data_IF_569683822549
#
_entry.id   IF_569683822549
#
_cell.length_a   1.000
_cell.length_b   1.000
_cell.length_c   1.000
_cell.angle_alpha   90.00
_cell.angle_beta   90.00
_cell.angle_gamma   90.00
#
_symmetry.space_group_name_H-M   'P 1'
#
loop_
_entity.id
_entity.type
_entity.pdbx_description
1 polymer ?
#
# COMPACT_ATOMS: atom_id res chain seq x y z
N UNK A 1 0.38 -6.77 -22.72
CA UNK A 1 -0.91 -6.65 -22.01
C UNK A 1 -0.99 -7.60 -20.84
N UNK A 2 -0.50 -8.40 -20.74
CA UNK A 2 -0.09 -9.02 -19.68
C UNK A 2 0.11 -8.62 -18.30
N UNK A 3 1.44 -8.26 -18.89
CA UNK A 3 2.21 -7.14 -17.84
C UNK A 3 1.22 -6.20 -17.18
N UNK A 4 0.37 -5.89 -17.85
CA UNK A 4 -0.16 -4.41 -17.72
C UNK A 4 -1.28 -4.24 -16.92
N UNK A 5 -2.14 -5.77 -17.09
CA UNK A 5 -3.22 -6.62 -16.47
C UNK A 5 -2.81 -6.73 -15.16
N UNK A 6 -1.59 -7.51 -15.19
CA UNK A 6 -0.97 -8.03 -14.04
C UNK A 6 -0.62 -7.00 -12.99
N UNK A 7 -0.05 -5.34 -13.06
CA UNK A 7 -0.05 -4.42 -12.65
C UNK A 7 -1.40 -3.41 -11.90
N UNK A 8 -2.23 -3.99 -12.90
CA UNK A 8 -3.64 -3.37 -12.44
C UNK A 8 -4.71 -3.90 -11.46
N UNK A 9 -4.25 -5.39 -11.39
CA UNK A 9 -4.52 -6.25 -10.47
C UNK A 9 -4.04 -5.98 -8.79
N UNK A 10 -2.40 -5.97 -9.25
CA UNK A 10 -1.47 -5.88 -7.91
C UNK A 10 -1.88 -4.25 -7.48
N UNK A 11 -2.36 -3.22 -8.24
CA UNK A 11 -2.33 -1.57 -7.58
C UNK A 11 -3.72 -1.94 -7.17
N UNK A 12 -4.53 -2.47 -7.44
CA UNK A 12 -6.08 -2.59 -6.84
C UNK A 12 -6.28 -3.79 -5.71
N UNK A 13 -5.27 -4.54 -5.75
CA UNK A 13 -4.92 -5.69 -4.30
C UNK A 13 -4.03 -4.82 -3.27
N UNK A 14 -3.46 -3.72 -3.77
CA UNK A 14 -2.66 -2.75 -2.85
C UNK A 14 -3.83 -1.69 -2.04
N UNK A 15 -4.66 -1.49 -2.90
CA UNK A 15 -5.60 0.01 -2.24
C UNK A 15 -6.47 -1.06 -1.63
N UNK A 16 -6.79 -1.73 -1.68
CA UNK A 16 -8.04 -2.66 -0.95
C UNK A 16 -7.22 -3.11 0.44
N UNK A 17 -6.31 -3.66 0.67
CA UNK A 17 -5.33 -3.97 1.59
C UNK A 17 -5.47 -2.92 2.53
N UNK A 18 -4.34 -1.51 1.94
CA UNK A 18 -4.39 -0.14 2.14
C UNK A 18 -5.66 0.00 3.06
N UNK A 19 -6.78 -0.07 2.18
CA UNK A 19 -8.11 0.32 2.83
C UNK A 19 -8.35 -0.11 4.11
N UNK A 20 -8.20 -1.63 3.94
CA UNK A 20 -8.66 -2.43 5.02
C UNK A 20 -7.59 -2.29 6.42
N UNK A 21 -6.42 -2.19 6.07
CA UNK A 21 -5.39 -1.70 7.50
C UNK A 21 -5.89 -0.19 7.66
N UNK A 22 -6.26 0.70 7.04
CA UNK A 22 -6.73 1.92 7.58
C UNK A 22 -7.98 1.55 8.63
N UNK A 23 -8.61 0.28 8.36
CA UNK A 23 -9.69 0.55 9.33
C UNK A 23 -8.91 -0.13 10.80
N UNK A 24 -8.12 -0.89 11.17
CA UNK A 24 -7.31 -1.52 12.67
C UNK A 24 -6.35 -0.40 12.88
N UNK A 25 -6.04 0.67 12.07
CA UNK A 25 -5.16 1.44 12.62
C UNK A 25 -5.58 2.41 13.17
N UNK A 26 -6.99 2.73 13.51
CA UNK A 26 -7.73 3.42 14.10
C UNK A 26 -8.88 2.69 15.41
N UNK A 27 -8.08 1.79 15.93
CA UNK A 27 -8.99 0.65 16.80
C UNK A 27 -7.88 1.25 17.88
N UNK A 28 -7.20 1.60 17.88
CA UNK A 28 -5.99 2.03 19.04
C UNK A 28 -6.81 3.14 19.92
N UNK A 29 -7.12 3.37 20.75
CA UNK A 29 -7.47 4.32 22.23
C UNK A 29 -6.34 6.00 21.89
N UNK A 30 -5.25 5.10 21.69
CA UNK A 30 -4.04 6.04 21.74
C UNK A 30 -3.44 6.66 20.39
N UNK A 31 -3.77 7.83 20.37
CA UNK A 31 -3.47 8.79 18.98
C UNK A 31 -2.24 8.46 18.65
N UNK A 32 -1.23 8.72 19.27
CA UNK A 32 0.40 8.18 18.98
C UNK A 32 0.51 7.00 18.28
N UNK A 33 -0.35 5.58 18.58
CA UNK A 33 -0.07 4.11 17.91
C UNK A 33 -0.96 4.47 16.92
N UNK A 34 -1.83 5.08 16.75
CA UNK A 34 -2.65 5.39 15.73
C UNK A 34 -1.87 5.76 14.27
N UNK A 35 -0.96 6.98 14.90
CA UNK A 35 -0.45 7.95 13.60
C UNK A 35 0.33 7.02 13.39
N UNK A 36 1.39 6.24 14.32
CA UNK A 36 2.60 5.62 14.00
C UNK A 36 2.06 3.99 13.25
N UNK A 37 0.60 3.24 13.27
CA UNK A 37 0.17 2.26 12.64
C UNK A 37 0.00 3.47 11.06
N UNK A 38 -0.90 4.38 10.80
CA UNK A 38 -1.25 5.12 9.59
C UNK A 38 0.27 4.79 8.86
N UNK A 39 1.07 5.65 9.31
CA UNK A 39 2.18 5.99 8.91
C UNK A 39 3.02 4.64 8.09
N UNK A 40 3.37 3.64 9.08
CA UNK A 40 3.71 2.13 8.74
C UNK A 40 2.95 1.96 7.39
N UNK A 41 1.62 1.93 7.34
CA UNK A 41 0.79 1.63 6.38
C UNK A 41 1.25 1.88 5.02
N UNK A 42 0.93 3.83 4.86
CA UNK A 42 1.49 4.56 3.99
C UNK A 42 2.59 4.44 3.72
N UNK A 43 3.97 4.21 4.24
CA UNK A 43 5.01 4.23 3.74
C UNK A 43 4.69 2.84 3.06
N UNK A 44 4.48 1.16 3.47
CA UNK A 44 4.39 -0.12 3.21
C UNK A 44 3.89 -0.04 2.15
N UNK A 45 2.48 0.32 1.65
CA UNK A 45 1.83 0.73 0.73
C UNK A 45 2.51 1.45 -0.36
N UNK A 46 2.93 2.46 -0.10
CA UNK A 46 3.66 3.39 -0.79
C UNK A 46 4.71 2.99 -1.71
N UNK A 47 5.64 2.28 -0.80
CA UNK A 47 6.75 1.59 -1.06
C UNK A 47 6.34 -0.13 -1.95
N UNK A 48 5.27 -0.32 -1.76
CA UNK A 48 4.46 -1.65 -2.94
C UNK A 48 4.56 -0.90 -4.39
N UNK A 49 3.81 0.02 -4.19
CA UNK A 49 2.86 1.12 -5.18
C UNK A 49 4.14 1.79 -5.92
N UNK A 50 5.12 1.99 -5.54
CA UNK A 50 6.43 2.23 -6.34
C UNK A 50 6.63 1.17 -6.90
N UNK A 51 7.19 -0.15 -6.29
CA UNK A 51 7.98 -1.19 -6.78
C UNK A 51 7.05 -1.77 -7.77
N UNK A 52 5.81 -1.55 -7.99
CA UNK A 52 4.65 -1.93 -8.70
C UNK A 52 4.77 -0.87 -10.21
N UNK A 53 5.07 0.28 -9.92
CA UNK A 53 5.13 1.15 -10.88
C UNK A 53 6.47 1.18 -11.57
N UNK A 54 7.34 0.69 -10.48
CA UNK A 54 8.99 0.81 -11.25
C UNK A 54 9.30 0.29 -12.26
N UNK A 55 8.83 1.10 -13.44
CA UNK A 55 9.20 0.91 -14.95
C UNK A 55 10.77 -0.32 -14.76
N UNK A 56 10.94 -1.59 -15.15
CA UNK A 56 11.81 -2.44 -15.41
C UNK A 56 13.03 -1.36 -15.70
N UNK A 57 14.31 -1.12 -14.68
CA UNK A 57 15.44 -0.55 -15.49
C UNK A 57 15.38 -0.71 -16.78
N UNK A 58 15.59 -0.08 -17.82
CA UNK A 58 16.45 -0.54 -18.57
C UNK A 58 17.94 -1.05 -18.64
N UNK A 59 18.48 -2.02 -19.01
CA UNK A 59 19.79 -2.09 -18.22
C UNK A 59 20.87 -1.51 -18.52
#
# INVERSE_FOLDING_TARGET
MMDQIGKFIALTVVMFLFMFSLIFCFDSPDTLTNILLVSADVLFCGGLLWLINRKGGKP
#
